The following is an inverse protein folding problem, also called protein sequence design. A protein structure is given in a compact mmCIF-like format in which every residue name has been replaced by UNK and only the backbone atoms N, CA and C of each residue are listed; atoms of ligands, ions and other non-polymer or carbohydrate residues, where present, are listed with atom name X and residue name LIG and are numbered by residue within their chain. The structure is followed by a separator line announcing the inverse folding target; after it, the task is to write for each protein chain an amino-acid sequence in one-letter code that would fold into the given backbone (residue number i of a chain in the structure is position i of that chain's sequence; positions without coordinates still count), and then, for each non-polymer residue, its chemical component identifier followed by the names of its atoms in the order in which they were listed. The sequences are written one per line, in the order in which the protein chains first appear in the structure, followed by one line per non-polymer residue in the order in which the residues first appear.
data_IF_060334229725
#
_entry.id   IF_060334229725
#
_cell.length_a   1.000
_cell.length_b   1.000
_cell.length_c   1.000
_cell.angle_alpha   90.00
_cell.angle_beta   90.00
_cell.angle_gamma   90.00
#
_symmetry.space_group_name_H-M   'P 1'
#
loop_
_entity.id
_entity.type
_entity.pdbx_description
1 polymer ?
#
# COMPACT_ATOMS: atom_id res chain seq x y z
N UNK A 1 -1.03 -19.67 18.29
CA UNK A 1 -1.73 -18.45 17.89
C UNK A 1 -1.06 -17.39 17.58
N UNK A 2 -0.39 -16.54 16.58
CA UNK A 2 0.12 -15.03 16.57
C UNK A 2 -0.61 -13.96 17.40
N UNK A 3 0.09 -13.21 18.26
CA UNK A 3 -0.61 -12.47 18.87
C UNK A 3 -1.76 -11.58 18.00
N UNK A 4 -1.54 -11.42 16.59
CA UNK A 4 -2.81 -10.42 16.08
C UNK A 4 -3.81 -11.16 15.48
N UNK A 5 -3.22 -12.64 15.83
CA UNK A 5 -4.64 -13.20 15.65
C UNK A 5 -5.75 -13.16 16.88
N UNK A 6 -4.70 -13.02 18.35
CA UNK A 6 -5.90 -13.09 19.43
C UNK A 6 -6.69 -11.20 19.20
N UNK A 7 -5.95 -10.08 18.89
CA UNK A 7 -6.63 -9.06 18.34
C UNK A 7 -7.42 -8.74 17.73
N UNK A 8 -7.35 -9.72 16.72
CA UNK A 8 -8.57 -9.68 15.69
C UNK A 8 -9.99 -10.63 16.03
N UNK A 9 -9.47 -11.05 17.04
CA UNK A 9 -11.13 -11.35 17.74
C UNK A 9 -12.14 -10.27 17.92
N UNK A 10 -11.05 -9.27 18.47
CA UNK A 10 -12.05 -7.98 18.73
C UNK A 10 -13.14 -7.35 17.67
N UNK A 11 -13.40 -6.40 17.79
CA UNK A 11 -14.17 -5.43 16.87
C UNK A 11 -13.37 -4.55 16.25
N UNK A 12 -13.36 -4.21 14.78
CA UNK A 12 -12.71 -2.98 14.60
C UNK A 12 -13.14 -1.88 15.02
N UNK A 13 -11.85 -0.90 15.67
CA UNK A 13 -12.46 0.21 16.60
C UNK A 13 -13.02 1.55 15.83
N UNK A 14 -13.73 1.33 15.06
CA UNK A 14 -14.30 2.21 14.26
C UNK A 14 -14.91 3.74 14.35
N UNK A 15 -15.59 3.95 16.21
CA UNK A 15 -16.04 4.37 16.38
C UNK A 15 -14.92 5.23 17.32
N UNK A 16 -13.69 4.21 17.73
CA UNK A 16 -12.93 5.25 17.83
C UNK A 16 -11.88 6.09 16.89
N UNK A 17 -12.20 5.53 16.33
CA UNK A 17 -11.79 6.18 14.69
C UNK A 17 -12.48 7.43 14.25
N UNK A 18 -13.92 7.36 14.88
CA UNK A 18 -14.68 8.32 14.11
C UNK A 18 -14.42 9.70 15.50
N UNK A 19 -14.20 9.24 16.78
CA UNK A 19 -13.87 10.03 17.64
C UNK A 19 -12.50 10.92 17.49
N UNK A 20 -11.34 10.30 16.68
CA UNK A 20 -9.92 10.66 16.40
C UNK A 20 -10.38 11.42 15.60
N UNK A 21 -11.21 11.35 14.21
CA UNK A 21 -11.21 12.21 13.27
C UNK A 21 -12.19 13.49 13.71
N UNK A 22 -13.19 13.34 14.33
CA UNK A 22 -13.81 14.43 14.80
C UNK A 22 -13.30 15.62 15.79
N UNK A 23 -11.82 14.70 16.80
CA UNK A 23 -11.13 15.52 17.28
C UNK A 23 -10.04 16.42 16.68
N UNK A 24 -9.31 15.64 15.51
CA UNK A 24 -8.88 16.42 14.26
C UNK A 24 -9.34 17.66 13.62
N UNK A 25 -10.90 17.51 13.44
CA UNK A 25 -11.55 18.34 12.86
C UNK A 25 -11.91 19.28 13.92
N UNK A 26 -12.34 19.10 15.15
CA UNK A 26 -11.71 20.22 16.29
C UNK A 26 -10.72 21.01 16.25
N UNK A 27 -9.39 20.21 16.66
CA UNK A 27 -8.06 21.13 16.36
C UNK A 27 -8.25 22.04 14.83
N UNK A 28 -8.30 21.78 13.87
CA UNK A 28 -8.08 22.31 12.52
C UNK A 28 -9.20 23.62 12.21
N UNK A 29 -10.55 23.46 12.70
CA UNK A 29 -11.74 24.09 12.88
C UNK A 29 -12.22 25.00 14.07
N UNK A 30 -12.97 26.03 14.63
CA UNK A 30 -14.20 26.03 15.32
C UNK A 30 -15.45 25.37 15.33
N UNK A 31 -15.41 24.67 15.01
CA UNK A 31 -16.59 23.36 14.62
C UNK A 31 -16.75 22.85 15.66
N UNK A 32 -17.80 22.99 16.73
CA UNK A 32 -17.85 22.47 17.97
C UNK A 32 -18.78 20.83 17.91
N UNK A 33 -19.61 21.12 16.83
CA UNK A 33 -20.31 19.73 16.41
C UNK A 33 -21.05 19.44 15.24
N UNK A 34 -21.88 19.23 14.92
CA UNK A 34 -22.28 18.26 13.46
C UNK A 34 -22.53 17.22 13.01
N UNK A 35 -22.65 16.67 11.77
CA UNK A 35 -22.87 15.60 11.16
C UNK A 35 -22.02 15.23 10.50
N UNK A 36 -21.04 13.87 10.75
CA UNK A 36 -20.03 13.47 10.06
C UNK A 36 -21.07 12.16 8.86
N UNK A 37 -20.70 12.22 7.62
CA UNK A 37 -22.13 11.40 6.86
C UNK A 37 -20.89 10.83 5.71
N UNK A 38 -21.06 9.77 5.60
CA UNK A 38 -20.33 8.78 4.59
C UNK A 38 -21.10 7.81 4.26
N UNK A 39 -21.00 7.52 2.61
CA UNK A 39 -21.23 6.21 1.61
C UNK A 39 -20.63 5.27 1.36
N UNK A 40 -20.96 4.17 1.75
CA UNK A 40 -20.46 3.14 1.35
C UNK A 40 -20.35 2.85 -0.24
N UNK A 41 -19.08 1.82 -0.65
CA UNK A 41 -19.54 1.73 -1.95
C UNK A 41 -20.63 1.04 -2.49
N UNK A 42 -21.04 1.52 -3.75
CA UNK A 42 -22.40 1.04 -4.34
C UNK A 42 -22.14 -0.22 -5.22
N UNK A 43 -23.18 -1.29 -5.40
CA UNK A 43 -23.34 -1.93 -6.01
C UNK A 43 -23.32 -1.90 -7.51
N UNK A 44 -22.75 -2.07 -8.18
CA UNK A 44 -22.33 -2.27 -9.66
C UNK A 44 -22.62 -3.18 -10.40
N UNK A 45 -23.55 -3.02 -11.40
CA UNK A 45 -23.29 -4.28 -12.12
C UNK A 45 -22.49 -4.51 -13.68
N UNK A 46 -21.82 -5.58 -13.85
CA UNK A 46 -21.31 -5.63 -15.16
C UNK A 46 -22.16 -5.26 -16.44
N UNK A 47 -21.61 -4.78 -17.26
CA UNK A 47 -22.08 -3.74 -18.53
C UNK A 47 -22.86 -5.22 -19.19
N UNK A 48 -23.87 -5.14 -19.44
CA UNK A 48 -24.85 -6.38 -20.06
C UNK A 48 -25.08 -7.49 -19.31
N UNK A 49 -24.58 -7.69 -18.04
CA UNK A 49 -24.27 -8.60 -17.92
C UNK A 49 -25.54 -8.61 -16.15
N UNK A 50 -26.10 -9.60 -15.48
CA UNK A 50 -26.80 -10.04 -14.65
C UNK A 50 -26.04 -10.30 -13.56
N UNK A 51 -24.20 -10.14 -13.55
CA UNK A 51 -23.21 -10.68 -12.38
C UNK A 51 -23.35 -9.14 -11.61
N UNK A 52 -22.65 -9.06 -10.52
CA UNK A 52 -22.40 -8.24 -10.19
C UNK A 52 -20.77 -7.70 -10.30
N UNK A 53 -20.26 -6.43 -10.71
CA UNK A 53 -18.89 -6.10 -10.70
C UNK A 53 -18.41 -6.06 -9.37
N UNK A 54 -16.83 -6.50 -9.59
CA UNK A 54 -16.03 -6.79 -8.42
C UNK A 54 -15.52 -5.51 -7.17
N UNK A 55 -16.43 -5.89 -6.18
CA UNK A 55 -16.60 -4.98 -5.25
C UNK A 55 -15.33 -4.32 -4.12
N UNK A 56 -15.58 -3.26 -3.83
CA UNK A 56 -14.27 -2.53 -3.63
C UNK A 56 -14.58 -1.45 -2.35
N UNK A 57 -14.44 -1.96 -1.18
CA UNK A 57 -15.17 -0.67 -0.11
C UNK A 57 -14.58 0.62 -0.52
N UNK A 58 -15.19 1.81 -0.08
CA UNK A 58 -14.75 3.11 -0.02
C UNK A 58 -14.16 3.04 1.47
N UNK A 59 -13.01 3.65 1.48
CA UNK A 59 -11.75 3.02 2.62
C UNK A 59 -11.43 3.93 3.50
N UNK A 60 -12.83 5.71 3.03
CA UNK A 60 -12.98 6.44 4.04
C UNK A 60 -14.44 6.20 4.95
N UNK A 61 -14.92 5.24 4.34
CA UNK A 61 -16.23 4.56 5.18
C UNK A 61 -16.11 3.34 6.36
N UNK A 62 -15.19 2.87 5.49
CA UNK A 62 -14.55 1.75 6.06
C UNK A 62 -13.68 2.04 7.52
N UNK A 63 -12.91 2.81 7.44
CA UNK A 63 -12.27 3.31 8.07
C UNK A 63 -12.92 3.92 9.62
N UNK A 64 -14.20 4.43 9.30
CA UNK A 64 -14.90 5.00 10.65
C UNK A 64 -15.70 3.53 10.65
N UNK A 65 -16.30 2.55 10.20
CA UNK A 65 -17.12 1.60 10.06
C UNK A 65 -16.94 0.18 10.70
N UNK A 66 -15.87 -0.28 10.00
CA UNK A 66 -15.28 -1.38 9.52
C UNK A 66 -15.93 -2.17 8.48
N UNK A 67 -17.40 -1.82 8.01
CA UNK A 67 -18.36 -2.48 7.63
C UNK A 67 -18.13 -2.99 5.86
N UNK A 68 -17.23 -3.71 5.44
CA UNK A 68 -17.64 -4.09 4.03
C UNK A 68 -19.15 -3.62 3.26
N UNK A 69 -20.16 -3.78 3.80
CA UNK A 69 -21.03 -4.09 3.05
C UNK A 69 -21.79 -3.02 1.90
N UNK A 70 -21.93 -3.35 0.73
CA UNK A 70 -22.60 -2.22 -0.08
C UNK A 70 -23.87 -1.74 0.16
N UNK A 71 -23.78 -0.66 -0.06
CA UNK A 71 -25.01 0.47 -0.28
C UNK A 71 -25.10 1.05 1.07
N UNK A 72 -24.46 1.30 2.07
CA UNK A 72 -24.48 1.42 3.24
C UNK A 72 -24.05 2.75 3.54
N UNK A 73 -25.08 3.50 4.52
CA UNK A 73 -25.11 4.95 4.88
C UNK A 73 -23.96 5.00 6.51
N UNK A 74 -23.28 5.90 6.84
CA UNK A 74 -22.78 6.12 8.01
C UNK A 74 -23.21 7.26 8.57
N UNK A 75 -23.83 7.67 9.45
CA UNK A 75 -23.44 9.37 9.87
C UNK A 75 -22.74 8.95 11.93
N UNK A 76 -22.53 10.35 11.96
CA UNK A 76 -21.73 10.34 13.10
C UNK A 76 -22.29 12.08 13.94
N UNK A 77 -22.78 11.95 15.01
CA UNK A 77 -23.21 12.99 15.74
C UNK A 77 -21.95 12.93 16.76
N UNK A 78 -21.15 14.25 16.73
CA UNK A 78 -19.81 15.03 16.97
C UNK A 78 -20.28 15.08 18.16
N UNK A 79 -21.84 15.82 18.68
CA UNK A 79 -22.60 16.35 19.74
C UNK A 79 -22.53 15.21 20.92
N UNK A 80 -23.34 14.45 20.39
CA UNK A 80 -24.26 13.10 20.73
C UNK A 80 -23.13 12.09 21.12
N UNK A 81 -21.79 12.15 20.18
CA UNK A 81 -20.90 11.28 20.24
C UNK A 81 -21.31 9.53 20.07
N UNK A 82 -22.28 10.09 19.29
CA UNK A 82 -23.16 8.66 17.83
C UNK A 82 -22.61 8.45 16.75
N UNK A 83 -22.45 6.74 17.13
CA UNK A 83 -22.15 6.28 15.61
C UNK A 83 -24.06 5.43 15.21
N UNK A 84 -23.88 5.84 13.68
CA UNK A 84 -25.22 5.08 13.44
C UNK A 84 -24.74 4.23 12.00
N UNK A 85 -24.99 3.19 11.54
CA UNK A 85 -24.83 2.56 10.57
C UNK A 85 -25.80 2.19 10.37
N UNK A 86 -26.36 2.31 8.14
CA UNK A 86 -27.46 2.62 7.76
C UNK A 86 -27.03 1.03 6.60
N UNK A 87 -27.59 0.40 6.67
CA UNK A 87 -27.76 -1.23 6.31
C UNK A 87 -28.96 -1.31 5.04
N UNK A 88 -28.54 -2.30 3.59
CA UNK A 88 -29.91 -1.95 3.43
C UNK A 88 -31.12 -2.93 3.74
N UNK A 89 -32.37 -2.75 3.81
CA UNK A 89 -33.18 -3.62 4.12
C UNK A 89 -33.50 -4.97 3.56
N UNK A 90 -33.81 -5.97 4.57
CA UNK A 90 -33.94 -7.56 3.88
C UNK A 90 -34.85 -7.39 2.58
N UNK A 91 -34.39 -7.82 1.52
CA UNK A 91 -35.66 -7.96 0.33
C UNK A 91 -35.75 -9.21 0.10
N UNK A 92 -36.77 -10.42 0.24
CA UNK A 92 -37.39 -11.44 0.34
C UNK A 92 -37.22 -12.24 -1.04
N UNK A 93 -37.13 -11.42 -2.02
CA UNK A 93 -37.30 -11.77 -3.26
C UNK A 93 -35.62 -11.96 -4.00
N UNK A 94 -34.66 -11.37 -2.96
CA UNK A 94 -33.38 -11.31 -3.23
C UNK A 94 -32.77 -12.31 -3.15
N UNK A 95 -33.16 -12.76 -1.80
CA UNK A 95 -32.53 -14.18 -1.06
C UNK A 95 -32.07 -15.18 -1.60
N UNK A 96 -32.71 -16.00 -2.35
CA UNK A 96 -32.91 -16.91 -3.07
C UNK A 96 -31.50 -16.57 -4.22
N UNK A 97 -31.27 -15.78 -4.44
CA UNK A 97 -29.94 -15.16 -5.12
C UNK A 97 -28.76 -14.58 -4.88
N UNK A 98 -29.21 -14.01 -3.98
CA UNK A 98 -27.58 -13.43 -3.29
C UNK A 98 -27.24 -14.17 -1.88
N UNK A 99 -28.24 -15.05 -1.17
CA UNK A 99 -28.38 -15.48 0.12
C UNK A 99 -28.81 -14.76 1.18
N UNK A 100 -29.10 -15.32 2.43
CA UNK A 100 -29.77 -14.03 3.81
C UNK A 100 -28.46 -12.69 4.24
N UNK A 101 -28.73 -11.46 3.51
CA UNK A 101 -28.10 -10.50 4.19
C UNK A 101 -27.92 -10.48 5.75
N UNK A 102 -26.78 -9.76 6.19
CA UNK A 102 -26.60 -8.98 7.39
C UNK A 102 -27.75 -8.49 7.61
N UNK A 103 -28.45 -8.79 9.03
CA UNK A 103 -29.27 -8.20 9.75
C UNK A 103 -29.24 -6.79 10.80
N UNK A 104 -29.79 -5.54 10.97
CA UNK A 104 -29.37 -4.74 11.50
C UNK A 104 -29.24 -5.22 13.20
N UNK A 105 -29.74 -6.44 13.74
CA UNK A 105 -29.18 -7.11 14.92
C UNK A 105 -28.20 -7.80 14.83
N UNK A 106 -27.22 -8.57 13.84
CA UNK A 106 -26.21 -8.87 13.78
C UNK A 106 -24.71 -7.98 13.03
N UNK A 107 -25.66 -6.60 12.41
CA UNK A 107 -24.49 -6.01 12.22
C UNK A 107 -24.04 -5.01 13.63
N UNK A 108 -24.90 -4.77 14.28
CA UNK A 108 -24.55 -4.48 15.71
C UNK A 108 -24.11 -5.52 16.53
N UNK A 109 -24.06 -6.13 16.50
CA UNK A 109 -23.07 -7.19 17.30
C UNK A 109 -22.07 -7.24 16.50
N UNK A 110 -21.46 -7.37 15.13
CA UNK A 110 -20.13 -6.94 14.58
C UNK A 110 -19.14 -6.23 14.05
N UNK A 111 -20.05 -5.27 14.04
CA UNK A 111 -19.36 -3.54 14.13
C UNK A 111 -19.49 -2.25 16.05
N UNK A 112 -18.71 -2.20 15.81
CA UNK A 112 -18.23 -1.04 16.87
C UNK A 112 -18.73 0.53 16.21
N UNK A 113 -20.24 0.29 16.73
CA UNK A 113 -20.87 0.98 16.10
C UNK A 113 -22.46 0.86 16.95
N UNK A 114 -23.28 2.51 17.70
CA UNK A 114 -23.82 2.42 18.64
C UNK A 114 -25.49 2.06 17.91
N UNK A 115 -25.65 2.39 16.59
CA UNK A 115 -27.12 1.97 16.40
C UNK A 115 -27.28 1.31 15.09
N UNK A 116 -27.82 0.63 14.98
CA UNK A 116 -28.10 0.06 13.44
C UNK A 116 -29.59 -0.09 12.78
N UNK A 117 -29.61 0.57 11.68
CA UNK A 117 -31.06 0.91 11.33
C UNK A 117 -31.34 0.63 9.50
N UNK A 118 -32.04 0.59 9.09
CA UNK A 118 -32.48 0.27 7.65
C UNK A 118 -32.14 1.35 6.88
N UNK A 119 -31.57 1.61 4.95
CA UNK A 119 -30.69 2.62 5.02
C UNK A 119 -32.64 3.48 4.09
N UNK A 120 -33.58 3.17 4.36
CA UNK A 120 -34.68 4.24 4.23
C UNK A 120 -35.14 5.27 5.28
N UNK A 121 -34.04 5.33 6.36
CA UNK A 121 -34.00 6.24 8.03
C UNK A 121 -33.22 7.11 7.46
N UNK A 122 -32.20 6.85 6.55
CA UNK A 122 -30.96 7.87 6.15
C UNK A 122 -32.15 9.48 5.72
N UNK A 123 -33.17 9.71 5.32
CA UNK A 123 -33.78 10.71 5.48
C UNK A 123 -34.07 11.19 6.29
N UNK A 124 -35.13 10.88 6.43
CA UNK A 124 -35.84 11.24 8.13
C UNK A 124 -34.50 11.42 8.97
N UNK A 125 -33.66 10.79 9.33
CA UNK A 125 -32.32 10.89 10.54
C UNK A 125 -31.90 12.29 9.89
N UNK A 126 -31.72 12.64 8.41
CA UNK A 126 -30.99 13.70 8.62
C UNK A 126 -31.97 15.48 8.68
N UNK A 127 -32.98 14.72 8.77
CA UNK A 127 -34.29 15.94 8.48
C UNK A 127 -34.44 16.36 10.29
N UNK A 128 -33.88 15.80 11.01
CA UNK A 128 -34.44 16.24 12.49
C UNK A 128 -33.60 17.40 12.74
N UNK A 129 -33.92 18.39 13.26
CA UNK A 129 -33.06 19.53 14.18
C UNK A 129 -32.56 18.64 15.03
N UNK A 130 -30.92 19.58 14.71
CA UNK A 130 -29.98 19.52 15.27
C UNK A 130 -29.04 20.31 15.89
N UNK A 131 -28.92 20.73 17.08
CA UNK A 131 -28.26 21.70 18.05
C UNK A 131 -26.94 22.49 17.04
N UNK A 132 -26.20 21.39 15.86
CA UNK A 132 -25.05 21.99 15.89
C UNK A 132 -25.47 22.07 13.95
N UNK A 133 -26.20 22.83 12.85
CA UNK A 133 -26.68 22.24 11.98
C UNK A 133 -25.27 22.14 10.72
N UNK A 134 -24.14 21.33 11.03
CA UNK A 134 -23.30 21.02 10.32
C UNK A 134 -23.03 20.11 9.61
N UNK A 135 -22.73 19.80 8.61
CA UNK A 135 -22.69 18.84 7.77
C UNK A 135 -21.15 18.64 7.05
N UNK A 136 -20.58 17.70 7.16
CA UNK A 136 -19.65 16.94 6.80
C UNK A 136 -19.45 16.05 5.98
N UNK A 137 -18.73 15.96 4.86
CA UNK A 137 -19.03 15.13 3.82
C UNK A 137 -18.23 14.77 3.03
N UNK A 138 -17.66 13.64 2.23
CA UNK A 138 -16.28 13.60 1.09
C UNK A 138 -16.97 14.22 -0.08
N UNK A 139 -16.22 14.86 -0.62
CA UNK A 139 -16.57 15.78 -2.04
C UNK A 139 -17.05 14.22 -3.19
N UNK A 140 -18.47 14.51 -3.82
CA UNK A 140 -18.60 13.39 -5.30
C UNK A 140 -18.97 12.15 -4.32
N UNK A 141 -19.33 12.07 -3.07
CA UNK A 141 -19.76 10.62 -2.45
C UNK A 141 -20.99 10.75 -1.64
N UNK A 142 -21.91 11.75 -2.19
CA UNK A 142 -23.34 12.12 -1.22
C UNK A 142 -24.31 11.82 -2.31
N UNK A 143 -25.32 10.76 -2.18
CA UNK A 143 -25.84 10.69 -3.48
C UNK A 143 -27.14 11.66 -3.84
N UNK A 144 -28.18 11.84 -4.68
CA UNK A 144 -28.67 12.83 -4.94
C UNK A 144 -30.18 12.51 -4.13
N UNK A 145 -30.60 11.67 -3.81
CA UNK A 145 -31.50 11.52 -3.15
C UNK A 145 -31.81 12.37 -1.43
N UNK A 146 -30.53 12.35 -0.91
CA UNK A 146 -30.09 12.85 0.28
C UNK A 146 -29.97 14.21 0.34
N UNK A 147 -31.31 14.80 1.39
CA UNK A 147 -31.54 16.17 0.91
C UNK A 147 -30.78 16.77 2.72
N UNK A 148 -29.98 17.90 1.88
CA UNK A 148 -29.49 18.59 3.13
C UNK A 148 -29.70 20.20 3.18
N UNK A 149 -31.03 20.30 2.94
CA UNK A 149 -31.63 21.46 3.50
C UNK A 149 -31.68 21.83 4.65
N UNK A 150 -32.09 20.84 5.58
CA UNK A 150 -31.70 20.92 7.32
C UNK A 150 -30.41 21.70 8.14
N UNK A 151 -29.22 21.35 6.96
CA UNK A 151 -28.36 22.07 7.25
C UNK A 151 -28.14 23.49 6.87
N UNK A 152 -27.55 23.74 8.33
CA UNK A 152 -27.05 25.68 7.82
C UNK A 152 -25.77 25.96 7.10
N UNK A 153 -24.86 25.12 7.96
CA UNK A 153 -23.41 25.17 6.71
C UNK A 153 -23.28 23.50 6.58
N UNK A 154 -22.05 23.57 5.64
CA UNK A 154 -21.98 22.31 5.08
C UNK A 154 -20.66 22.34 4.00
N UNK A 155 -19.76 21.05 5.03
CA UNK A 155 -18.28 21.42 4.94
C UNK A 155 -18.05 20.21 3.98
N UNK A 156 -16.89 20.23 2.77
CA UNK A 156 -16.88 19.21 1.87
C UNK A 156 -15.70 18.71 1.80
N UNK A 157 -14.50 20.08 2.69
CA UNK A 157 -12.71 19.54 2.65
C UNK A 157 -12.48 18.75 3.92
N UNK A 158 -13.05 19.71 4.91
CA UNK A 158 -12.23 19.39 6.00
C UNK A 158 -12.04 17.75 6.40
N UNK A 159 -13.36 17.05 6.35
CA UNK A 159 -13.50 15.26 6.85
C UNK A 159 -12.61 14.68 6.05
N UNK A 160 -12.16 14.98 4.64
CA UNK A 160 -11.34 14.27 3.92
C UNK A 160 -10.08 14.15 4.37
N UNK A 161 -9.10 15.55 4.79
CA UNK A 161 -8.11 15.94 5.63
C UNK A 161 -8.01 15.41 6.41
N UNK A 162 -9.16 15.37 7.71
CA UNK A 162 -8.84 14.88 8.88
C UNK A 162 -8.81 13.40 8.99
N UNK A 163 -9.84 12.20 7.70
CA UNK A 163 -9.94 10.87 8.03
C UNK A 163 -7.83 10.65 7.05
N UNK A 164 -7.30 11.30 6.42
CA UNK A 164 -6.33 11.42 5.33
C UNK A 164 -5.24 11.38 6.64
N UNK A 165 -5.01 12.41 7.03
CA UNK A 165 -4.29 12.27 8.50
C UNK A 165 -4.68 11.37 9.71
N UNK A 166 -5.48 11.16 10.12
CA UNK A 166 -6.29 10.30 11.45
C UNK A 166 -5.49 8.47 10.68
N UNK A 167 -5.59 8.42 9.27
CA UNK A 167 -4.73 7.15 8.65
C UNK A 167 -3.56 6.99 8.98
N UNK A 168 -2.56 8.26 8.78
CA UNK A 168 -1.41 8.08 9.01
C UNK A 168 -0.98 6.97 10.27
N UNK A 169 -1.22 6.97 11.57
CA UNK A 169 -0.59 6.74 12.81
C UNK A 169 -1.95 5.57 12.69
N UNK A 170 -1.38 4.16 12.85
CA UNK A 170 -2.25 2.60 13.11
C UNK A 170 -2.23 2.47 14.34
N UNK A 171 -3.08 2.21 14.66
CA UNK A 171 -3.52 1.47 16.26
C UNK A 171 -2.97 0.02 16.12
N UNK A 172 -3.58 -0.48 17.23
CA UNK A 172 -2.97 -1.60 17.34
C UNK A 172 -3.70 -3.02 16.29
N UNK A 173 -5.13 -2.34 16.62
CA UNK A 173 -6.29 -3.35 15.41
C UNK A 173 -5.43 -3.25 14.28
N UNK A 174 -5.45 -2.43 13.40
CA UNK A 174 -5.16 -1.39 12.00
C UNK A 174 -3.70 -2.29 11.90
N UNK A 175 -2.70 -2.09 12.96
CA UNK A 175 -1.00 -3.18 12.87
C UNK A 175 -1.60 -4.50 12.60
N UNK A 176 -2.30 -4.99 13.58
CA UNK A 176 -2.79 -6.56 13.23
C UNK A 176 -3.35 -7.36 11.78
N UNK A 177 -4.12 -6.17 10.94
CA UNK A 177 -4.61 -6.38 9.78
C UNK A 177 -3.15 -6.31 9.02
N UNK A 178 -2.85 -5.70 9.04
CA UNK A 178 -1.13 -5.32 8.14
C UNK A 178 -0.40 -6.88 8.47
N UNK A 179 -0.11 -6.84 9.52
CA UNK A 179 0.55 -8.66 9.90
C UNK A 179 -0.20 -9.26 9.69
N UNK A 180 -1.18 -9.42 9.58
CA UNK A 180 -2.08 -10.66 8.53
C UNK A 180 -1.81 -10.56 7.54
N UNK A 181 -2.04 -9.75 6.63
CA UNK A 181 -1.78 -9.54 5.63
C UNK A 181 -0.23 -9.77 4.92
N UNK A 182 0.19 -9.39 5.67
CA UNK A 182 1.72 -9.91 5.37
C UNK A 182 2.36 -11.40 5.32
N UNK A 183 1.83 -11.75 6.68
CA UNK A 183 2.03 -13.62 6.71
C UNK A 183 1.24 -14.36 5.99
N UNK A 184 0.59 -13.44 5.22
CA UNK A 184 -0.35 -14.42 3.64
C UNK A 184 0.39 -14.29 2.78
N UNK A 185 0.79 -13.03 2.88
CA UNK A 185 1.40 -12.74 1.60
C UNK A 185 2.71 -13.64 1.23
N UNK A 186 3.67 -13.83 2.95
CA UNK A 186 4.59 -14.37 3.00
C UNK A 186 4.65 -16.10 2.69
N UNK A 187 3.60 -16.41 3.23
CA UNK A 187 3.37 -17.90 2.89
C UNK A 187 3.40 -18.21 1.02
N UNK A 188 2.08 -16.80 0.41
CA UNK A 188 2.75 -16.99 -1.50
C UNK A 188 3.94 -16.64 -1.50
N UNK A 189 4.75 -15.63 -1.24
CA UNK A 189 6.11 -15.61 -1.53
C UNK A 189 6.79 -17.04 -1.81
N UNK A 190 6.72 -17.49 -0.61
CA UNK A 190 7.57 -18.38 -0.26
C UNK A 190 7.16 -19.90 -1.18
N UNK A 191 5.88 -19.61 -1.47
CA UNK A 191 5.52 -20.97 -2.63
C UNK A 191 6.04 -20.65 -4.15
N UNK A 192 5.73 -19.26 -4.41
CA UNK A 192 6.64 -18.96 -5.57
C UNK A 192 7.46 -19.22 -5.51
N UNK A 193 8.44 -18.98 -4.92
CA UNK A 193 10.16 -19.45 -4.95
C UNK A 193 10.31 -21.27 -5.40
N UNK A 194 9.32 -21.98 -3.82
CA UNK A 194 9.38 -23.30 -4.42
C UNK A 194 9.12 -24.00 -6.05
N UNK A 195 8.62 -23.00 -6.43
CA UNK A 195 7.60 -23.36 -7.98
C UNK A 195 8.80 -22.64 -9.38
N UNK A 196 9.52 -21.58 -8.58
CA UNK A 196 10.41 -20.98 -9.89
C UNK A 196 10.71 -21.52 -10.77
N UNK A 197 12.19 -22.63 -10.39
CA UNK A 197 12.40 -23.36 -10.92
C UNK A 197 11.78 -23.82 -12.60
N UNK A 198 10.32 -24.38 -12.20
CA UNK A 198 9.92 -25.50 -13.07
C UNK A 198 8.57 -24.64 -13.54
N UNK A 199 8.60 -23.32 -13.75
CA UNK A 199 7.53 -22.50 -14.20
C UNK A 199 8.37 -21.76 -15.60
N UNK A 200 7.69 -21.91 -16.75
CA UNK A 200 7.78 -21.27 -18.48
C UNK A 200 7.49 -20.15 -18.38
N UNK A 201 6.53 -19.66 -17.51
CA UNK A 201 5.91 -18.35 -17.45
C UNK A 201 5.49 -17.54 -16.80
N UNK A 202 5.62 -16.26 -16.77
CA UNK A 202 5.29 -15.16 -15.29
C UNK A 202 3.98 -15.49 -14.75
N UNK A 203 2.97 -15.78 -15.83
CA UNK A 203 1.50 -16.14 -15.21
C UNK A 203 1.59 -17.28 -14.41
N UNK A 204 2.39 -18.26 -14.39
CA UNK A 204 2.16 -19.53 -13.38
C UNK A 204 2.56 -19.21 -12.56
N UNK A 205 3.87 -18.30 -12.21
CA UNK A 205 3.78 -17.23 -10.56
C UNK A 205 2.93 -16.74 -10.05
N UNK A 206 2.12 -16.16 -11.17
CA UNK A 206 1.36 -15.10 -10.34
C UNK A 206 0.15 -16.03 -9.82
N UNK A 207 -0.47 -16.94 -10.53
CA UNK A 207 -1.51 -17.59 -10.30
C UNK A 207 -1.16 -18.58 -9.01
N UNK A 208 0.32 -19.04 -8.36
CA UNK A 208 0.64 -19.78 -7.47
C UNK A 208 0.69 -18.81 -6.20
N UNK A 209 0.79 -17.39 -6.66
CA UNK A 209 0.44 -16.37 -5.44
C UNK A 209 -0.95 -15.93 -5.22
N UNK A 210 -1.61 -15.51 -6.29
CA UNK A 210 -3.07 -15.67 -5.82
C UNK A 210 -3.63 -16.70 -5.07
N UNK A 211 -3.10 -18.06 -5.81
CA UNK A 211 -3.80 -19.13 -4.72
C UNK A 211 -3.50 -19.68 -3.48
N UNK A 212 -2.28 -18.62 -3.34
CA UNK A 212 -2.00 -18.92 -1.78
C UNK A 212 -2.78 -18.27 -0.94
N UNK A 213 -2.46 -16.61 -1.06
CA UNK A 213 -3.35 -15.83 -0.75
C UNK A 213 -5.03 -15.96 -0.40
N UNK A 214 -5.35 -16.49 -1.75
CA UNK A 214 -7.21 -16.81 -1.27
C UNK A 214 -7.26 -18.16 -0.54
N UNK A 215 -6.50 -18.90 -0.43
CA UNK A 215 -6.55 -19.86 -0.01
C UNK A 215 -6.25 -19.76 1.56
N UNK A 216 -5.28 -18.66 1.90
CA UNK A 216 -5.81 -18.29 3.27
C UNK A 216 -5.94 -17.20 4.10
N UNK A 217 -7.19 -16.12 3.24
CA UNK A 217 -7.89 -15.29 3.36
C UNK A 217 -7.82 -14.34 2.95
N UNK A 218 -6.95 -13.67 2.00
CA UNK A 218 -6.49 -12.72 1.16
C UNK A 218 -7.57 -13.06 -0.40
N UNK A 219 -8.61 -12.96 -0.17
CA UNK A 219 -9.37 -12.76 -1.27
C UNK A 219 -8.97 -11.89 -1.94
N UNK A 220 -8.82 -10.91 -2.19
CA UNK A 220 -8.32 -9.50 -2.71
C UNK A 220 -6.61 -9.77 -2.66
N UNK A 221 -6.55 -8.49 -3.38
CA UNK A 221 -4.98 -7.97 -3.86
C UNK A 221 -5.20 -6.65 -3.49
N UNK A 222 -4.07 -6.11 -2.89
CA UNK A 222 -3.68 -4.79 -2.44
C UNK A 222 -4.08 -4.13 -3.80
N UNK A 223 -2.78 -4.74 -4.97
CA UNK A 223 -2.71 -4.28 -6.31
C UNK A 223 -2.16 -4.98 -6.87
N UNK A 224 -2.15 -5.18 -8.43
CA UNK A 224 -1.78 -5.54 -9.59
C UNK A 224 -0.51 -6.35 -9.08
N UNK A 225 -0.83 -7.64 -9.43
CA UNK A 225 1.15 -8.23 -8.79
C UNK A 225 1.94 -7.98 -10.18
N UNK A 226 3.22 -7.57 -9.86
CA UNK A 226 4.38 -7.51 -10.77
C UNK A 226 4.92 -8.99 -10.46
N UNK A 227 4.85 -9.89 -11.70
CA UNK A 227 6.06 -10.79 -12.06
C UNK A 227 6.62 -10.72 -13.22
N UNK A 228 7.81 -10.26 -13.00
CA UNK A 228 8.58 -9.62 -13.78
C UNK A 228 9.83 -10.45 -14.37
N UNK A 229 10.34 -11.16 -15.43
CA UNK A 229 11.03 -11.79 -15.67
C UNK A 229 12.50 -10.93 -16.01
N UNK A 230 13.62 -11.55 -15.95
CA UNK A 230 14.85 -10.71 -16.85
C UNK A 230 14.94 -8.97 -16.81
N UNK A 231 14.87 -8.77 -18.17
CA UNK A 231 14.62 -7.13 -18.21
C UNK A 231 13.23 -6.82 -18.36
N UNK A 232 12.33 -7.92 -18.09
CA UNK A 232 11.18 -6.93 -18.03
C UNK A 232 10.96 -6.03 -16.34
N UNK A 233 11.77 -6.87 -15.37
CA UNK A 233 12.41 -6.28 -14.26
C UNK A 233 12.51 -4.92 -14.00
N UNK A 234 13.20 -4.01 -15.16
CA UNK A 234 13.51 -2.33 -15.25
C UNK A 234 12.14 -1.60 -15.44
N UNK A 235 11.03 -2.15 -15.96
CA UNK A 235 9.75 -1.76 -16.09
C UNK A 235 9.10 -1.65 -14.53
N UNK A 236 8.78 -0.77 -13.59
CA UNK A 236 8.04 -0.09 -12.04
C UNK A 236 7.04 -0.93 -12.04
N UNK A 237 6.18 -0.69 -12.73
CA UNK A 237 4.92 -1.61 -12.65
C UNK A 237 4.38 -2.22 -13.87
N UNK A 238 5.03 -3.51 -14.00
CA UNK A 238 5.00 -4.46 -15.45
C UNK A 238 4.13 -5.49 -14.62
N UNK A 239 2.78 -5.06 -15.45
CA UNK A 239 1.42 -6.13 -14.47
C UNK A 239 1.13 -7.04 -15.90
N UNK A 240 1.34 -7.28 -16.92
CA UNK A 240 1.42 -8.19 -18.23
C UNK A 240 1.45 -9.25 -17.54
N UNK A 241 2.74 -9.82 -17.01
CA UNK A 241 2.73 -11.08 -16.18
C UNK A 241 2.96 -12.18 -17.19
N UNK A 242 2.86 -12.21 -18.46
CA UNK A 242 3.15 -13.12 -19.70
C UNK A 242 4.16 -13.38 -20.49
N UNK A 243 5.29 -13.27 -19.89
CA UNK A 243 6.28 -13.26 -20.62
C UNK A 243 7.04 -14.69 -20.44
N UNK A 244 7.47 -15.78 -21.56
CA UNK A 244 8.72 -17.11 -21.52
C UNK A 244 9.58 -16.66 -20.07
N UNK A 245 10.33 -17.64 -19.34
CA UNK A 245 10.94 -17.39 -18.54
C UNK A 245 12.48 -18.39 -18.75
N UNK A 246 12.20 -18.75 -20.14
CA UNK A 246 13.76 -19.47 -20.48
C UNK A 246 14.80 -18.65 -21.10
N UNK A 247 15.90 -18.77 -20.19
CA UNK A 247 16.81 -18.08 -20.55
C UNK A 247 16.85 -16.89 -19.70
N UNK A 248 16.09 -16.53 -18.50
CA UNK A 248 16.24 -15.41 -17.88
C UNK A 248 16.95 -15.82 -16.64
N UNK A 249 17.48 -14.25 -16.23
CA UNK A 249 18.38 -14.78 -14.76
C UNK A 249 17.53 -14.44 -13.40
N UNK A 250 16.51 -13.63 -13.56
CA UNK A 250 16.25 -13.50 -12.33
C UNK A 250 14.15 -13.35 -12.70
N UNK A 251 13.85 -13.13 -11.39
CA UNK A 251 12.63 -12.91 -11.11
C UNK A 251 12.48 -11.93 -10.00
N UNK A 252 11.65 -10.51 -10.42
CA UNK A 252 11.41 -9.82 -10.01
C UNK A 252 9.47 -10.03 -9.68
N UNK A 253 9.30 -10.51 -8.02
CA UNK A 253 8.07 -10.41 -7.69
C UNK A 253 7.62 -9.65 -6.67
N UNK A 254 6.75 -8.48 -6.98
CA UNK A 254 6.20 -8.06 -6.42
C UNK A 254 4.62 -7.38 -6.04
N UNK A 255 4.19 -8.46 -4.75
CA UNK A 255 3.06 -8.74 -4.66
C UNK A 255 2.49 -8.51 -3.64
N UNK A 256 1.33 -8.55 -2.58
CA UNK A 256 0.74 -8.30 -1.53
C UNK A 256 -0.57 -8.40 -1.53
N UNK A 257 -0.84 -9.26 -0.79
CA UNK A 257 -2.76 -9.65 -0.26
C UNK A 257 -3.10 -8.82 0.02
N UNK A 258 -4.38 -8.29 0.14
CA UNK A 258 -5.09 -7.52 1.09
C UNK A 258 -6.09 -8.26 2.57
N UNK A 259 -6.03 -7.80 3.37
CA UNK A 259 -6.69 -8.40 4.27
C UNK A 259 -7.69 -7.42 5.59
N UNK A 260 -9.08 -8.09 5.37
CA UNK A 260 -9.71 -7.00 6.49
C UNK A 260 -9.65 -5.06 5.40
N UNK A 261 -9.24 -4.66 4.15
CA UNK A 261 -8.95 -3.47 3.43
C UNK A 261 -7.45 -3.50 3.96
N UNK A 262 -6.78 -4.13 4.44
CA UNK A 262 -5.06 -3.39 4.68
C UNK A 262 -4.65 -4.18 3.92
N UNK A 263 -3.34 -3.33 3.66
CA UNK A 263 -2.54 -3.95 2.57
C UNK A 263 -1.49 -4.63 3.00
N UNK A 264 -0.69 -5.52 2.23
CA UNK A 264 0.61 -5.72 2.37
C UNK A 264 1.50 -5.51 0.71
N UNK A 265 2.37 -5.26 1.05
CA UNK A 265 3.37 -4.66 0.00
C UNK A 265 4.85 -5.48 0.71
N UNK A 266 4.88 -6.45 -0.72
CA UNK A 266 6.41 -7.05 -0.73
C UNK A 266 7.02 -7.44 -2.12
N UNK A 267 8.11 -7.06 -2.53
CA UNK A 267 8.81 -6.95 -3.67
C UNK A 267 10.64 -8.27 -2.74
N UNK A 268 10.30 -9.11 -3.72
CA UNK A 268 11.92 -9.85 -3.18
C UNK A 268 12.17 -10.31 -4.99
N UNK A 269 13.15 -9.80 -5.35
CA UNK A 269 14.71 -10.72 -6.27
C UNK A 269 15.03 -11.63 -6.18
N UNK A 270 14.61 -12.66 -7.02
CA UNK A 270 15.72 -14.19 -7.13
C UNK A 270 15.99 -14.14 -8.26
N UNK A 271 16.61 -15.54 -8.06
CA UNK A 271 17.48 -16.06 -9.33
C UNK A 271 16.35 -17.57 -9.58
N UNK A 272 15.87 -17.59 -10.97
CA UNK A 272 15.34 -18.03 -11.29
C UNK A 272 16.18 -19.88 -11.37
N UNK A 273 17.25 -19.72 -11.50
CA UNK A 273 17.48 -21.02 -11.39
C UNK A 273 18.15 -21.31 -10.34
N UNK A 274 17.65 -20.78 -9.06
CA UNK A 274 18.02 -20.58 -8.08
C UNK A 274 19.74 -20.40 -7.29
N UNK A 275 20.01 -20.01 -8.39
CA UNK A 275 21.86 -19.13 -8.09
C UNK A 275 21.78 -18.07 -8.77
N UNK A 276 22.30 -16.61 -8.36
CA UNK A 276 22.63 -15.74 -9.01
C UNK A 276 23.64 -15.37 -9.83
N UNK A 277 23.49 -14.85 -10.80
CA UNK A 277 25.34 -14.86 -11.65
C UNK A 277 25.38 -13.86 -10.94
N UNK A 278 27.11 -13.61 -11.21
CA UNK A 278 27.94 -12.84 -10.85
C UNK A 278 27.36 -10.76 -10.57
N UNK A 279 26.87 -10.80 -11.43
CA UNK A 279 26.44 -9.09 -12.08
C UNK A 279 24.90 -9.30 -11.18
N UNK A 280 24.05 -10.07 -11.55
CA UNK A 280 23.15 -10.17 -10.45
C UNK A 280 23.32 -10.17 -8.63
N UNK A 281 24.13 -11.28 -8.32
CA UNK A 281 24.68 -10.89 -7.33
C UNK A 281 25.10 -9.54 -6.70
N UNK A 282 26.16 -9.22 -7.53
CA UNK A 282 26.63 -7.99 -7.20
C UNK A 282 25.42 -6.44 -7.21
N UNK A 283 24.37 -6.56 -8.01
CA UNK A 283 23.40 -5.60 -7.80
C UNK A 283 22.34 -5.74 -6.16
N UNK A 284 22.22 -7.08 -6.31
CA UNK A 284 21.49 -7.94 -5.19
C UNK A 284 21.99 -7.29 -3.75
N UNK A 285 23.27 -7.67 -3.73
CA UNK A 285 24.34 -6.62 -2.22
C UNK A 285 24.00 -5.52 -2.22
N UNK A 286 24.01 -4.74 -3.20
CA UNK A 286 24.04 -3.20 -3.53
C UNK A 286 22.51 -3.06 -2.51
N UNK A 287 21.66 -3.67 -2.92
CA UNK A 287 19.81 -3.17 -3.45
C UNK A 287 19.63 -3.69 -1.37
N UNK A 288 20.41 -4.90 -1.09
CA UNK A 288 20.20 -5.65 -0.06
C UNK A 288 20.64 -4.37 1.13
N UNK A 289 22.05 -4.45 0.64
CA UNK A 289 22.50 -3.26 1.69
C UNK A 289 22.05 -1.52 2.38
N UNK A 290 21.27 -1.33 0.80
CA UNK A 290 20.65 -0.19 1.40
C UNK A 290 19.20 -0.12 1.60
N UNK A 291 18.80 -1.46 1.75
CA UNK A 291 17.55 -1.59 2.27
C UNK A 291 17.75 -1.51 3.62
N UNK A 292 18.59 -2.22 4.60
CA UNK A 292 19.01 -2.80 6.02
C UNK A 292 19.51 -1.43 6.22
N UNK A 293 20.47 -0.85 5.72
CA UNK A 293 20.76 0.58 6.57
C UNK A 293 19.74 1.40 6.26
N UNK A 294 18.84 2.12 5.43
CA UNK A 294 17.58 2.39 5.55
C UNK A 294 16.39 2.42 6.54
N UNK A 295 16.35 1.20 6.52
CA UNK A 295 15.46 0.57 7.99
C UNK A 295 15.79 0.40 8.71
N UNK A 296 17.47 0.15 9.43
CA UNK A 296 18.09 1.11 10.57
C UNK A 296 17.77 2.00 10.92
N UNK A 297 17.39 2.98 10.26
CA UNK A 297 17.82 4.95 10.18
C UNK A 297 16.46 4.80 10.99
N UNK A 298 15.22 4.04 10.76
CA UNK A 298 13.65 4.56 11.11
C UNK A 298 13.47 4.43 12.57
N UNK A 299 12.51 5.17 13.11
CA UNK A 299 12.27 5.92 14.05
C UNK A 299 11.32 6.79 14.05
N UNK A 300 11.10 7.29 15.65
CA UNK A 300 9.95 8.30 15.50
C UNK A 300 10.82 9.35 15.11
N UNK A 301 10.26 10.47 14.20
CA UNK A 301 10.87 11.82 14.31
C UNK A 301 11.95 11.97 13.35
N UNK A 302 12.31 10.31 12.42
CA UNK A 302 13.18 10.33 11.51
C UNK A 302 12.88 11.11 10.07
N UNK A 303 13.87 12.04 9.54
CA UNK A 303 13.47 13.07 8.37
C UNK A 303 13.77 11.77 7.13
N UNK A 304 12.33 11.60 6.44
CA UNK A 304 12.65 9.95 5.69
C UNK A 304 13.28 10.88 4.03
N UNK A 305 13.22 11.91 3.79
CA UNK A 305 13.85 12.90 3.51
C UNK A 305 15.81 13.01 2.88
N UNK A 306 16.34 12.24 4.15
CA UNK A 306 17.48 12.00 4.61
C UNK A 306 17.87 10.35 4.50
N UNK A 307 16.48 9.81 4.85
CA UNK A 307 17.09 7.94 4.85
C UNK A 307 16.59 8.30 3.26
N UNK A 308 16.35 8.58 2.29
CA UNK A 308 15.73 8.56 0.93
C UNK A 308 17.34 8.84 0.38
N UNK A 309 18.23 9.98 0.73
CA UNK A 309 19.50 10.77 0.30
C UNK A 309 20.51 9.27 0.30
N UNK A 310 20.38 8.74 1.74
CA UNK A 310 21.52 7.60 2.16
C UNK A 310 21.38 6.59 1.05
N UNK A 311 19.82 6.16 0.69
CA UNK A 311 20.00 5.30 -0.24
C UNK A 311 20.57 5.32 -1.54
N UNK A 312 20.74 6.82 -2.07
CA UNK A 312 21.40 7.18 -3.33
C UNK A 312 22.98 7.19 -3.15
N UNK A 313 23.20 7.33 -1.58
CA UNK A 313 24.82 7.59 -1.79
C UNK A 313 25.21 5.93 -1.57
N UNK A 314 24.33 4.84 -0.92
CA UNK A 314 24.60 3.78 -0.98
C UNK A 314 24.85 3.20 -2.72
N UNK A 315 23.70 3.11 -3.33
CA UNK A 315 23.92 3.11 -4.62
C UNK A 315 24.72 3.52 -5.27
N UNK A 316 24.90 4.69 -5.24
CA UNK A 316 26.33 5.97 -5.81
C UNK A 316 28.03 4.86 -5.86
N UNK A 317 27.96 4.33 -4.00
CA UNK A 317 29.53 3.67 -3.72
C UNK A 317 29.48 2.30 -4.14
N UNK A 318 28.49 1.47 -4.37
CA UNK A 318 27.95 -0.04 -4.76
C UNK A 318 28.33 0.44 -6.27
N UNK A 319 27.59 0.92 -7.04
CA UNK A 319 27.89 1.05 -8.41
C UNK A 319 29.65 1.67 -9.25
N UNK A 320 29.85 2.81 -8.22
CA UNK A 320 31.82 3.02 -8.30
C UNK A 320 32.31 1.90 -7.86
N UNK A 321 31.80 1.13 -7.22
CA UNK A 321 32.40 -0.13 -7.00
C UNK A 321 32.67 -1.42 -8.12
N UNK A 322 31.45 -1.41 -8.65
CA UNK A 322 31.22 -2.28 -9.52
C UNK A 322 31.99 -1.81 -11.49
N UNK A 323 31.89 -0.13 -10.92
CA UNK A 323 33.01 0.34 -11.94
C UNK A 323 31.70 0.82 -12.92
N UNK A 324 30.47 0.82 -13.08
CA UNK A 324 29.21 0.93 -13.43
C UNK A 324 28.99 2.73 -13.60
N UNK A 325 29.55 3.17 -12.07
CA UNK A 325 29.84 4.67 -12.35
C UNK A 325 31.09 5.12 -11.92
N UNK A 326 31.31 5.75 -12.01
CA UNK A 326 33.32 6.44 -12.59
C UNK A 326 33.15 8.00 -12.06
N UNK A 327 34.35 8.43 -11.43
CA UNK A 327 34.31 9.80 -11.26
C UNK A 327 34.10 9.91 -9.58
N UNK A 328 33.79 11.11 -8.93
CA UNK A 328 34.15 11.78 -7.53
C UNK A 328 32.69 11.13 -7.36
N UNK A 329 32.28 10.79 -6.19
CA UNK A 329 30.91 10.73 -5.52
C UNK A 329 30.21 11.74 -5.14
N UNK A 330 30.96 12.78 -4.93
CA UNK A 330 30.08 14.10 -4.02
C UNK A 330 29.39 15.08 -5.79
N UNK A 331 29.66 14.91 -6.62
CA UNK A 331 29.95 14.90 -8.10
C UNK A 331 28.59 14.36 -8.68
N UNK A 332 28.47 12.79 -8.64
CA UNK A 332 27.85 11.96 -9.15
C UNK A 332 26.31 12.53 -8.34
N UNK A 333 26.53 12.65 -6.59
CA UNK A 333 25.24 12.71 -6.22
C UNK A 333 24.50 14.21 -6.69
N UNK A 334 25.22 15.49 -6.42
CA UNK A 334 25.08 16.45 -7.00
C UNK A 334 24.55 16.40 -8.51
N UNK A 335 24.57 15.77 -9.54
CA UNK A 335 24.36 16.06 -10.62
C UNK A 335 23.59 14.53 -10.96
N UNK A 336 22.44 14.20 -9.74
CA UNK A 336 21.81 13.25 -9.51
C UNK A 336 21.91 12.09 -10.50
N UNK A 337 23.29 11.85 -11.08
CA UNK A 337 23.30 10.55 -11.83
C UNK A 337 22.81 9.46 -11.28
N UNK A 338 22.64 9.24 -10.26
CA UNK A 338 22.09 7.62 -9.55
C UNK A 338 20.66 7.80 -9.65
N UNK A 339 20.27 8.84 -9.89
CA UNK A 339 18.73 8.69 -10.46
C UNK A 339 18.10 7.56 -11.89
N UNK A 340 19.52 7.91 -12.46
CA UNK A 340 19.30 6.87 -13.60
C UNK A 340 19.49 5.42 -13.55
N UNK A 341 19.91 4.71 -12.34
CA UNK A 341 19.08 3.56 -11.62
C UNK A 341 18.39 3.31 -10.48
N UNK A 342 18.20 4.75 -9.60
CA UNK A 342 17.04 4.55 -8.68
C UNK A 342 15.99 5.21 -8.84
N UNK A 343 15.40 5.59 -9.67
CA UNK A 343 14.67 6.48 -10.29
C UNK A 343 13.10 6.79 -9.34
N UNK A 344 12.84 6.06 -8.53
CA UNK A 344 11.50 6.14 -7.50
C UNK A 344 11.88 6.57 -6.35
N UNK A 345 11.09 7.02 -5.42
CA UNK A 345 11.48 7.08 -3.81
C UNK A 345 11.31 5.88 -2.94
N UNK A 346 12.09 6.04 -2.18
CA UNK A 346 12.40 4.78 -1.06
C UNK A 346 11.43 4.13 -0.75
N UNK A 347 10.15 4.52 -0.69
CA UNK A 347 8.91 4.05 -0.11
C UNK A 347 7.45 4.99 0.21
N UNK A 348 6.75 4.61 0.80
CA UNK A 348 5.38 5.22 1.20
C UNK A 348 4.64 4.91 1.93
N UNK A 349 3.66 4.97 2.34
CA UNK A 349 2.71 5.08 3.67
C UNK A 349 2.03 3.64 3.29
N UNK A 350 1.92 2.91 4.08
CA UNK A 350 0.76 1.39 3.59
C UNK A 350 -0.31 1.49 4.76
N UNK A 351 -0.94 1.13 4.29
CA UNK A 351 -2.46 0.81 5.21
C UNK A 351 -3.78 0.45 5.08
N UNK A 352 -4.85 1.00 4.61
CA UNK A 352 -5.97 0.57 3.70
C UNK A 352 -5.75 0.66 2.25
N UNK A 353 -4.65 0.94 1.96
CA UNK A 353 -4.65 1.71 0.70
C UNK A 353 -2.76 1.58 0.45
N UNK A 354 -2.64 0.81 -0.51
CA UNK A 354 -1.10 -0.04 -1.01
C UNK A 354 -0.01 1.85 -0.76
N UNK A 355 -0.12 2.38 -1.48
CA UNK A 355 -0.03 4.00 -1.54
C UNK A 355 -0.58 4.52 -0.61
N UNK A 356 -0.34 4.61 0.21
CA UNK A 356 -1.27 4.57 2.10
C UNK A 356 -1.48 6.83 1.64
N UNK A 357 -2.29 7.53 2.46
CA UNK A 357 -2.90 9.22 2.60
C UNK A 357 -1.58 9.62 3.88
N UNK A 358 -1.50 10.74 3.44
CA UNK A 358 -0.76 11.46 4.61
C UNK A 358 0.25 11.82 4.88
N UNK A 359 1.15 11.64 3.26
CA UNK A 359 2.40 11.50 2.81
C UNK A 359 2.99 12.79 2.42
N UNK A 360 2.36 13.79 1.86
CA UNK A 360 2.60 15.17 1.37
C UNK A 360 3.65 15.31 0.40
N UNK A 361 3.57 13.91 -0.76
CA UNK A 361 4.81 14.31 -1.71
C UNK A 361 4.62 15.63 -2.66
N UNK A 362 5.36 16.15 -3.12
CA UNK A 362 5.43 17.21 -4.12
C UNK A 362 5.87 16.53 -5.00
N UNK A 363 5.17 16.21 -6.15
CA UNK A 363 5.46 16.18 -7.57
C UNK A 363 5.53 17.43 -8.35
N UNK A 364 6.03 18.53 -7.70
CA UNK A 364 6.48 19.48 -8.83
C UNK A 364 7.72 19.93 -8.29
N UNK A 365 8.15 18.92 -7.47
CA UNK A 365 9.74 19.16 -7.12
C UNK A 365 10.51 19.49 -8.12
N UNK A 366 11.45 20.41 -8.22
CA UNK A 366 12.41 20.84 -9.44
C UNK A 366 13.91 19.57 -9.07
N UNK A 367 14.39 18.79 -8.39
CA UNK A 367 14.95 18.22 -7.52
C UNK A 367 14.05 16.47 -8.21
N UNK A 368 15.06 15.79 -9.35
CA UNK A 368 14.67 14.55 -10.08
C UNK A 368 14.71 13.45 -9.02
N UNK A 369 15.86 13.85 -7.64
CA UNK A 369 15.59 12.89 -6.80
C UNK A 369 14.55 12.62 -5.70
N UNK A 370 13.94 13.92 -5.68
CA UNK A 370 12.83 14.36 -4.62
C UNK A 370 11.20 13.87 -5.35
N UNK A 371 11.44 13.96 -6.39
CA UNK A 371 9.88 14.26 -7.59
C UNK A 371 9.00 13.21 -7.24
N UNK A 372 9.20 11.99 -7.07
CA UNK A 372 8.57 10.79 -6.48
C UNK A 372 8.62 10.20 -5.50
N UNK A 373 9.15 11.49 -4.07
CA UNK A 373 8.96 10.21 -2.79
C UNK A 373 8.17 10.68 -2.38
N UNK A 374 7.12 9.78 -2.27
CA UNK A 374 5.72 9.97 -1.34
C UNK A 374 5.37 10.42 -0.35
N UNK A 375 6.46 10.13 0.68
CA UNK A 375 6.43 10.64 2.05
C UNK A 375 7.68 12.11 2.31
N UNK A 376 7.41 13.01 2.52
CA UNK A 376 8.04 14.21 2.56
C UNK A 376 7.95 14.25 4.16
N UNK A 377 9.31 14.81 5.44
CA UNK A 377 9.41 14.94 6.45
C UNK A 377 9.27 13.69 7.28
N UNK A 378 9.37 14.19 8.43
CA UNK A 378 9.53 13.18 9.42
C UNK A 378 8.35 12.17 9.83
N UNK A 379 8.52 11.07 9.80
CA UNK A 379 7.56 10.02 10.01
C UNK A 379 7.38 10.29 11.82
N UNK A 380 6.44 9.75 11.87
CA UNK A 380 5.64 9.46 13.33
C UNK A 380 6.09 8.11 13.58
N UNK A 381 5.64 7.66 15.05
CA UNK A 381 5.74 6.62 15.43
C UNK A 381 4.19 5.94 15.32
N UNK A 382 3.94 4.75 15.10
CA UNK A 382 2.41 4.08 14.48
C UNK A 382 2.46 4.45 13.23
N UNK A 383 3.44 4.67 12.35
CA UNK A 383 3.13 4.91 10.69
C UNK A 383 3.64 3.66 10.64
N UNK A 384 2.54 2.93 9.43
CA UNK A 384 4.12 1.94 8.90
C UNK A 384 4.03 2.21 6.98
N UNK A 385 4.80 2.34 7.04
CA UNK A 385 6.26 2.74 5.92
C UNK A 385 7.00 1.11 5.11
N UNK A 386 6.87 1.37 3.81
CA UNK A 386 7.93 0.35 3.22
C UNK A 386 9.11 0.95 2.59
N UNK A 387 9.98 0.18 2.56
CA UNK A 387 11.05 0.20 2.84
C UNK A 387 11.99 -0.38 1.10
N UNK A 388 11.88 0.16 0.14
CA UNK A 388 11.83 -0.39 -1.51
C UNK A 388 12.74 -0.08 -2.38
N UNK A 389 14.04 0.10 -1.76
CA UNK A 389 15.04 0.44 -2.60
C UNK A 389 15.44 -0.43 -4.28
N UNK A 390 15.77 -0.12 -5.47
CA UNK A 390 15.96 -0.61 -6.09
C UNK A 390 16.97 0.06 -7.01
N UNK A 391 17.50 -0.74 -7.95
CA UNK A 391 18.36 -0.55 -8.94
C UNK A 391 18.32 -1.70 -10.11
N UNK A 392 18.04 -0.68 -11.58
CA UNK A 392 17.13 -1.03 -12.43
C UNK A 392 18.39 -0.61 -13.74
N UNK A 393 18.24 -1.59 -14.83
CA UNK A 393 19.11 -1.39 -15.87
C UNK A 393 17.81 -0.99 -16.69
N UNK A 394 17.11 0.00 -17.06
CA UNK A 394 16.06 0.38 -18.34
C UNK A 394 16.36 1.50 -19.59
N UNK A 395 17.23 1.07 -20.20
CA UNK A 395 17.42 1.34 -21.57
C UNK A 395 16.85 2.77 -21.74
N UNK A 396 15.66 2.88 -21.84
CA UNK A 396 14.61 3.87 -21.63
C UNK A 396 15.31 5.60 -20.89
N UNK A 397 15.51 5.11 -19.49
CA UNK A 397 15.93 5.84 -18.58
C UNK A 397 17.66 6.55 -18.86
N UNK A 398 18.39 5.51 -19.10
CA UNK A 398 20.14 5.08 -19.09
C UNK A 398 20.25 6.04 -20.42
N UNK A 399 19.57 5.18 -21.55
CA UNK A 399 20.17 5.94 -22.68
C UNK A 399 20.52 7.27 -22.87
N UNK A 400 19.19 8.14 -22.21
CA UNK A 400 19.31 9.69 -21.82
C UNK A 400 20.84 9.99 -21.32
N UNK A 401 20.75 9.70 -20.31
CA UNK A 401 22.14 9.81 -19.51
C UNK A 401 23.10 9.76 -19.98
N UNK A 402 23.90 8.72 -21.09
CA UNK A 402 24.56 8.46 -21.81
C UNK A 402 25.18 9.75 -23.08
N UNK A 403 23.52 9.56 -23.18
CA UNK A 403 23.71 11.14 -24.39
C UNK A 403 24.17 12.01 -23.63
N UNK A 404 23.70 12.39 -22.51
CA UNK A 404 24.27 14.03 -21.91
C UNK A 404 25.49 14.25 -21.90
N UNK A 405 26.01 15.07 -22.30
CA UNK A 405 27.32 15.82 -21.48
C UNK A 405 28.10 15.81 -20.52
N UNK A 406 27.13 15.76 -19.33
CA UNK A 406 27.24 16.23 -17.97
C UNK A 406 27.36 14.76 -17.45
N UNK A 407 26.27 14.15 -17.67
CA UNK A 407 25.57 12.30 -17.26
C UNK A 407 26.59 11.52 -17.53
N UNK A 408 27.20 11.61 -18.76
CA UNK A 408 27.83 10.36 -19.91
C UNK A 408 28.95 10.36 -19.02
N UNK A 409 29.87 11.63 -18.25
CA UNK A 409 31.32 11.56 -17.62
C UNK A 409 31.59 10.74 -16.53
N UNK A 410 30.35 10.46 -16.07
CA UNK A 410 29.67 9.58 -14.78
C UNK A 410 29.76 7.61 -14.96
N UNK A 411 28.93 7.83 -16.20
CA UNK A 411 28.64 6.35 -16.67
C UNK A 411 30.03 5.74 -17.65
N UNK A 412 30.08 4.72 -16.73
CA UNK A 412 30.82 3.55 -17.83
C UNK A 412 30.22 2.46 -18.62
N UNK A 413 29.60 3.08 -19.83
CA UNK A 413 29.16 2.31 -20.99
C UNK A 413 29.47 1.15 -21.05
N UNK A 414 30.80 0.65 -20.86
CA UNK A 414 31.39 -0.33 -21.25
C UNK A 414 31.18 -0.99 -20.75
N UNK A 415 31.36 -1.47 -19.43
CA UNK A 415 31.02 -2.07 -18.11
C UNK A 415 29.41 -2.64 -17.84
N UNK A 416 28.71 -1.19 -18.20
CA UNK A 416 27.08 -1.10 -17.92
C UNK A 416 26.82 -1.96 -19.04
N UNK A 417 27.28 -2.34 -20.32
CA UNK A 417 26.58 -3.89 -21.26
C UNK A 417 26.60 -5.11 -20.55
N UNK A 418 27.66 -5.20 -19.13
CA UNK A 418 27.60 -7.05 -18.56
C UNK A 418 25.79 -6.36 -17.66
N UNK A 419 25.97 -5.65 -17.65
CA UNK A 419 24.70 -5.45 -16.84
C UNK A 419 22.82 -5.53 -17.19
N UNK A 420 22.96 -5.21 -18.54
CA UNK A 420 21.37 -5.25 -18.84
C UNK A 420 20.52 -6.26 -18.88
N UNK A 421 21.03 -7.66 -18.57
CA UNK A 421 20.61 -8.96 -18.71
C UNK A 421 19.87 -8.79 -17.06
N UNK A 422 20.87 -8.45 -16.38
CA UNK A 422 19.90 -8.47 -14.76
C UNK A 422 18.59 -7.74 -14.79
N UNK A 423 18.45 -6.82 -15.07
CA UNK A 423 16.90 -6.18 -15.35
C UNK A 423 16.75 -5.29 -14.64
N UNK A 424 16.38 -5.86 -13.26
CA UNK A 424 16.24 -4.70 -12.22
C UNK A 424 16.22 -5.62 -10.71
N UNK A 425 16.80 -4.88 -9.74
CA UNK A 425 16.38 -5.79 -8.41
C UNK A 425 15.53 -4.27 -7.30
N UNK A 426 14.82 -5.66 -6.70
CA UNK A 426 13.97 -4.30 -5.80
C UNK A 426 14.13 -5.51 -4.72
N UNK A 427 13.84 -4.87 -3.24
CA UNK A 427 13.69 -5.37 -2.03
C UNK A 427 12.49 -4.73 -1.22
N UNK A 428 11.56 -5.26 -0.98
CA UNK A 428 11.04 -4.22 -0.07
C UNK A 428 9.77 -4.83 1.19
N UNK A 429 10.17 -4.04 2.58
CA UNK A 429 9.33 -4.73 3.42
C UNK A 429 8.42 -3.63 3.81
N UNK A 430 7.43 -4.00 4.48
CA UNK A 430 6.80 -3.13 5.58
C UNK A 430 7.20 -2.76 6.89
N UNK A 431 7.37 -1.68 7.52
CA UNK A 431 8.10 -1.40 8.73
C UNK A 431 7.13 -0.33 9.22
N UNK A 432 6.92 -1.05 10.46
CA UNK A 432 5.96 -0.58 11.66
C UNK A 432 7.03 0.86 12.32
N UNK A 433 6.47 2.05 12.21
CA UNK A 433 7.83 2.92 13.07
C UNK A 433 7.39 2.85 14.22
N UNK A 434 8.48 2.92 15.52
CA UNK A 434 8.00 2.86 16.60
C UNK A 434 9.16 4.23 17.21
N UNK A 435 8.75 4.52 18.71
CA UNK A 435 8.99 5.54 19.54
C UNK A 435 10.69 5.85 19.43
N UNK A 436 11.17 4.43 19.62
CA UNK A 436 12.52 4.23 19.55
C UNK A 436 13.51 3.75 18.33
N UNK A 437 12.40 3.33 17.37
CA UNK A 437 12.91 2.66 16.49
C UNK A 437 12.21 1.68 15.44
N UNK A 438 12.12 0.49 15.03
CA UNK A 438 11.17 -0.09 14.26
C UNK A 438 10.57 -1.28 14.44
N UNK A 439 9.77 -2.10 14.26
CA UNK A 439 9.29 -3.49 13.80
C UNK A 439 9.07 -3.96 12.57
N UNK A 440 9.87 -4.46 11.40
CA UNK A 440 9.51 -5.37 10.56
C UNK A 440 8.71 -6.16 10.58
N UNK A 441 7.38 -6.11 9.87
CA UNK A 441 6.07 -6.99 9.65
C UNK A 441 6.12 -7.40 9.03
N UNK A 442 7.51 -7.86 7.81
CA UNK A 442 7.58 -8.44 6.86
C UNK A 442 8.34 -9.66 6.89
N UNK A 443 8.20 -11.22 6.80
CA UNK A 443 8.90 -12.16 7.03
C UNK A 443 9.30 -12.63 6.04
N UNK A 444 8.74 -12.62 4.57
CA UNK A 444 9.23 -13.43 3.89
C UNK A 444 10.97 -13.17 3.69
N UNK A 445 11.64 -14.22 3.29
CA UNK A 445 12.80 -14.81 3.32
C UNK A 445 13.57 -13.15 2.17
N UNK A 446 14.38 -12.97 2.59
CA UNK A 446 15.50 -11.81 1.65
C UNK A 446 17.41 -12.08 1.82
N UNK A 447 17.48 -13.27 2.41
CA UNK A 447 18.97 -13.57 2.38
C UNK A 447 18.72 -14.34 1.15
N UNK A 448 20.44 -14.36 0.84
CA UNK A 448 20.87 -15.28 -0.45
C UNK A 448 19.82 -16.65 -0.51
N UNK A 449 21.25 -16.81 1.01
CA UNK A 449 21.34 -18.67 1.09
C UNK A 449 19.98 -19.22 1.40
N UNK A 450 18.84 -18.33 2.03
CA UNK A 450 17.61 -19.11 2.67
C UNK A 450 16.85 -19.08 1.19
N UNK A 451 16.57 -17.77 0.49
CA UNK A 451 15.83 -17.98 -0.75
C UNK A 451 16.48 -19.24 -1.70
N UNK A 452 17.91 -19.07 -1.68
CA UNK A 452 18.63 -20.31 -2.38
C UNK A 452 18.35 -21.85 -1.92
N UNK A 453 18.15 -21.98 -0.82
CA UNK A 453 17.51 -23.06 -0.05
C UNK A 453 15.95 -23.55 -0.50
N UNK A 454 15.44 -22.41 -0.59
CA UNK A 454 13.93 -23.09 -0.58
C UNK A 454 13.71 -23.09 -2.52
N UNK A 455 14.29 -22.53 -3.29
CA UNK A 455 14.73 -23.01 -4.60
C UNK A 455 15.19 -24.17 -4.53
N UNK A 456 15.89 -24.60 -4.49
CA UNK A 456 16.48 -25.99 -4.80
C UNK A 456 16.96 -26.57 -3.42
N UNK A 457 15.07 -27.09 -2.90
CA UNK A 457 14.26 -27.58 -2.07
C UNK A 457 15.28 -27.75 -1.21
N UNK A 458 15.91 -27.92 -0.72
CA UNK A 458 16.81 -27.65 0.99
C UNK A 458 16.24 -27.39 2.15
#
# INVERSE_FOLDING_TARGET
MADYDVILKGKYPGKTHARKVAEYMKSKSKAVGGIIYLEGQKTKMIEDNDGEAPFRQRRYFYYLTGCPLPDCYFTYDIAADKSTLYIPPIDADSVIWSGLPTSPKEALSLYDIDDVVTTPEIVPALARPLETPTFYAIPNQVSDHVSLVGFEHKDFAVLKEAIEECRVTKDEYEVALIKKANAISTIAHTEVLRRVKGAKNERELEAVFLERCIANGCREQAYHSIVASGTAAATLHYVDNAKPMDGKLNLLLDAGGEYGCYAADITRTFPISGTFSKESRSIYDIVLRMQHVCTNMLKAGALWDHIHLTAHEIAIEGLLRLGILQGDKEEILRNRTSVAFFPHGLGHYLGMDTHDTGGHPNYADKDSMFRYLRVRGNVPAGSVITVEPGIYFCRFIIDPYLADPVQSKFINAAVLEEYWEVGGVRIEDNILVTESGYENLTTAVKDVEGMAGIINGS
#
